data_IF_699650324873
#
_entry.id   IF_699650324873
#
_cell.length_a   1.000
_cell.length_b   1.000
_cell.length_c   1.000
_cell.angle_alpha   90.00
_cell.angle_beta   90.00
_cell.angle_gamma   90.00
#
_symmetry.space_group_name_H-M   'P 1'
#
loop_
_entity.id
_entity.type
_entity.pdbx_description
1 polymer ?
#
# COMPACT_ATOMS: atom_id res chain seq x y z
N UNK A 1 -19.55 8.33 11.32
CA UNK A 1 -18.54 9.46 11.44
C UNK A 1 -16.82 9.06 12.01
N UNK A 2 -15.91 9.43 11.23
CA UNK A 2 -14.87 8.92 11.91
C UNK A 2 -14.31 9.86 13.04
N UNK A 3 -14.11 9.23 14.45
CA UNK A 3 -13.88 9.75 15.65
C UNK A 3 -12.07 10.00 15.74
N UNK A 4 -11.55 10.07 14.64
CA UNK A 4 -10.33 10.64 14.60
C UNK A 4 -9.49 10.93 13.25
N UNK A 5 -8.59 11.16 12.97
CA UNK A 5 -7.47 11.04 11.32
C UNK A 5 -6.66 10.18 12.03
N UNK A 6 -5.97 9.38 10.13
CA UNK A 6 -5.20 8.73 10.68
C UNK A 6 -3.41 9.16 10.93
N UNK A 7 -3.69 10.03 11.09
CA UNK A 7 -2.41 10.71 11.75
C UNK A 7 -2.55 11.09 13.20
N UNK A 8 -3.85 11.55 13.47
CA UNK A 8 -4.27 11.45 14.74
C UNK A 8 -4.17 9.94 15.85
N UNK A 9 -4.45 8.83 15.26
CA UNK A 9 -4.81 7.70 16.04
C UNK A 9 -2.64 7.25 15.96
N UNK A 10 -1.98 7.31 15.12
CA UNK A 10 -0.72 6.98 14.70
C UNK A 10 0.52 7.93 15.86
N UNK A 11 -0.83 9.15 15.89
CA UNK A 11 0.34 10.01 17.10
C UNK A 11 0.02 9.17 18.94
N UNK A 12 -1.44 8.61 18.69
CA UNK A 12 -1.68 7.99 20.05
C UNK A 12 -0.84 6.43 20.02
N UNK A 13 -0.40 6.19 19.10
CA UNK A 13 0.28 4.73 19.07
C UNK A 13 2.00 5.09 18.69
N UNK A 14 2.48 5.75 19.53
CA UNK A 14 4.05 6.06 19.64
C UNK A 14 5.12 4.80 19.43
N UNK A 15 5.14 4.34 17.86
CA UNK A 15 6.64 3.25 17.85
C UNK A 15 7.56 3.92 16.96
N UNK A 16 8.47 3.39 17.35
CA UNK A 16 9.82 3.65 16.89
C UNK A 16 9.58 4.07 15.21
N UNK A 17 8.70 2.99 14.78
CA UNK A 17 8.25 3.02 13.21
C UNK A 17 7.49 3.94 12.68
N UNK A 18 6.45 4.30 13.86
CA UNK A 18 5.35 5.25 13.28
C UNK A 18 5.95 6.74 12.68
N UNK A 19 5.46 7.17 11.29
CA UNK A 19 5.98 8.03 10.75
C UNK A 19 4.98 9.38 11.37
N UNK A 20 5.19 10.51 11.12
CA UNK A 20 4.91 11.64 11.17
C UNK A 20 3.38 11.39 10.45
N UNK A 21 2.53 12.57 11.06
CA UNK A 21 1.22 12.47 10.68
C UNK A 21 1.14 12.87 9.23
N UNK A 22 1.71 13.99 8.65
CA UNK A 22 1.98 14.42 7.32
C UNK A 22 2.15 13.23 6.36
N UNK A 23 3.23 11.99 6.37
CA UNK A 23 3.48 11.51 5.96
C UNK A 23 2.12 10.66 5.29
N UNK A 24 1.18 10.34 6.12
CA UNK A 24 -0.41 9.38 5.83
C UNK A 24 -1.21 10.81 4.47
N UNK A 25 -0.76 11.78 4.36
CA UNK A 25 -1.26 12.23 2.88
C UNK A 25 -1.04 11.59 1.62
N UNK A 26 -0.11 10.79 1.73
CA UNK A 26 0.10 9.80 0.76
C UNK A 26 -1.06 9.13 0.31
N UNK A 27 -2.12 8.74 1.50
CA UNK A 27 -3.43 8.03 1.05
C UNK A 27 -4.08 8.71 0.70
N UNK A 28 -4.87 10.33 -0.17
CA UNK A 28 -5.26 11.52 -0.81
C UNK A 28 -4.71 10.84 -2.26
N UNK A 29 -3.46 10.38 -2.47
CA UNK A 29 -2.70 10.35 -3.98
C UNK A 29 -2.95 9.30 -4.38
N UNK A 30 -3.45 7.54 -2.87
CA UNK A 30 -3.93 6.61 -3.46
C UNK A 30 -5.26 7.34 -3.36
N UNK A 31 -5.90 7.51 -3.18
CA UNK A 31 -7.69 8.01 -3.06
C UNK A 31 -7.80 8.55 -4.88
N UNK A 32 -7.27 9.53 -4.92
CA UNK A 32 -7.15 10.33 -6.21
C UNK A 32 -7.04 8.72 -7.42
N UNK A 33 -5.92 8.53 -7.10
CA UNK A 33 -5.50 7.19 -8.42
C UNK A 33 -6.81 6.28 -8.34
N UNK A 34 -6.99 5.71 -7.42
CA UNK A 34 -8.27 4.85 -7.04
C UNK A 34 -9.84 5.23 -8.12
N UNK A 35 -10.34 6.53 -7.63
CA UNK A 35 -10.80 7.61 -8.28
C UNK A 35 -10.52 7.97 -10.09
N UNK A 36 -9.76 8.09 -10.35
CA UNK A 36 -9.44 7.79 -11.38
C UNK A 36 -9.43 6.34 -12.21
N UNK A 37 -8.80 5.63 -11.44
CA UNK A 37 -9.02 4.12 -12.03
C UNK A 37 -10.24 4.06 -12.36
N UNK A 38 -11.17 4.40 -11.60
CA UNK A 38 -13.07 3.74 -11.60
C UNK A 38 -13.63 4.98 -12.58
N UNK A 39 -12.82 5.84 -13.02
CA UNK A 39 -13.24 6.95 -14.16
C UNK A 39 -13.04 6.60 -15.53
N UNK A 40 -11.44 5.85 -15.62
CA UNK A 40 -11.02 4.93 -16.94
C UNK A 40 -11.79 4.28 -16.90
N UNK A 41 -12.08 3.17 -15.87
CA UNK A 41 -12.46 1.72 -16.35
C UNK A 41 -14.24 2.57 -16.71
N UNK A 42 -15.35 2.82 -16.43
CA UNK A 42 -16.57 3.88 -16.59
C UNK A 42 -16.42 4.30 -18.22
N UNK A 43 -15.51 5.22 -18.14
CA UNK A 43 -15.37 5.82 -19.41
C UNK A 43 -15.29 5.15 -20.53
N UNK A 44 -14.13 4.08 -20.48
CA UNK A 44 -13.87 2.69 -21.35
C UNK A 44 -15.02 1.69 -21.18
N UNK A 45 -16.18 1.99 -20.73
CA UNK A 45 -17.83 0.72 -20.96
C UNK A 45 -18.54 2.06 -21.22
N UNK A 46 -18.56 3.07 -21.21
CA UNK A 46 -19.25 4.06 -21.99
C UNK A 46 -19.06 4.20 -23.53
N UNK A 47 -17.29 3.77 -24.16
CA UNK A 47 -16.89 4.42 -25.24
C UNK A 47 -17.60 3.27 -26.73
N UNK A 48 -18.13 3.64 -27.20
CA UNK A 48 -18.75 3.20 -28.41
C UNK A 48 -18.82 3.68 -29.52
N UNK A 49 -17.25 3.04 -29.77
CA UNK A 49 -16.55 4.00 -31.00
C UNK A 49 -16.31 2.82 -32.59
N UNK A 50 -15.73 1.68 -31.78
CA UNK A 50 -15.74 0.54 -32.73
C UNK A 50 -15.89 -1.14 -32.72
N UNK A 51 -17.22 -0.79 -31.83
CA UNK A 51 -17.29 -2.38 -30.58
C UNK A 51 -17.21 -2.05 -29.60
N UNK A 52 -17.67 -3.09 -28.54
CA UNK A 52 -17.45 -3.14 -27.39
C UNK A 52 -15.77 -3.49 -26.74
N UNK A 53 -15.55 -2.60 -26.20
CA UNK A 53 -13.63 -2.79 -25.68
C UNK A 53 -13.82 -3.99 -24.92
N UNK A 54 -14.73 -4.85 -24.43
CA UNK A 54 -14.32 -5.67 -24.09
C UNK A 54 -14.15 -7.37 -25.12
N UNK A 55 -14.33 -6.74 -26.41
CA UNK A 55 -13.93 -7.78 -27.71
C UNK A 55 -13.08 -8.08 -28.43
N UNK A 56 -11.76 -7.27 -28.06
CA UNK A 56 -10.51 -7.12 -28.61
C UNK A 56 -10.05 -5.55 -28.76
N UNK A 57 -8.27 -5.64 -27.80
CA UNK A 57 -8.18 -6.66 -26.42
C UNK A 57 -8.39 -6.15 -25.21
N UNK A 58 -8.82 -6.70 -24.12
CA UNK A 58 -8.96 -6.36 -23.14
C UNK A 58 -7.77 -5.66 -21.76
N UNK A 59 -8.21 -4.28 -21.73
CA UNK A 59 -7.12 -3.57 -21.44
C UNK A 59 -6.07 -4.25 -20.00
N UNK A 60 -7.31 -4.58 -19.18
CA UNK A 60 -6.77 -5.63 -17.98
C UNK A 60 -7.30 -7.35 -17.96
N UNK A 61 -6.63 -8.17 -17.33
CA UNK A 61 -7.51 -9.59 -17.56
C UNK A 61 -8.84 -9.63 -16.32
N UNK A 62 -9.87 -10.03 -16.29
CA UNK A 62 -10.65 -10.33 -15.24
C UNK A 62 -10.63 -10.77 -13.95
N UNK A 63 -9.17 -11.67 -13.44
CA UNK A 63 -8.64 -11.36 -12.83
C UNK A 63 -8.15 -10.10 -11.53
N UNK A 64 -7.49 -9.75 -12.03
CA UNK A 64 -7.28 -7.89 -11.59
C UNK A 64 -8.82 -7.03 -11.45
N UNK A 65 -9.45 -7.22 -11.88
CA UNK A 65 -11.29 -6.76 -11.69
C UNK A 65 -11.72 -7.29 -10.27
N UNK A 66 -11.63 -8.57 -10.27
CA UNK A 66 -12.10 -9.38 -9.24
C UNK A 66 -11.04 -8.97 -8.37
N UNK A 67 -10.00 -8.86 -7.61
CA UNK A 67 -9.01 -8.59 -7.03
C UNK A 67 -8.64 -6.97 -6.24
N UNK A 68 -9.61 -6.14 -7.65
CA UNK A 68 -9.67 -4.78 -7.46
C UNK A 68 -11.09 -4.49 -6.34
N UNK A 69 -12.01 -4.90 -6.82
CA UNK A 69 -13.31 -5.38 -5.97
C UNK A 69 -13.24 -5.52 -4.61
N UNK A 70 -12.35 -6.63 -4.44
CA UNK A 70 -12.00 -6.82 -3.04
C UNK A 70 -10.96 -6.28 -2.39
N UNK A 71 -10.70 -6.05 -3.21
CA UNK A 71 -9.63 -4.66 -1.98
C UNK A 71 -10.42 -2.95 -1.79
N UNK A 72 -11.49 -3.32 -2.56
CA UNK A 72 -12.03 -1.54 -2.11
C UNK A 72 -12.84 -2.31 -1.19
N UNK A 73 -13.09 -3.30 -1.10
CA UNK A 73 -14.72 -3.88 0.08
C UNK A 73 -13.13 -3.75 1.14
N UNK A 74 -12.08 -4.25 1.17
CA UNK A 74 -10.96 -4.59 2.45
C UNK A 74 -10.80 -3.32 2.84
N UNK A 75 -10.26 -2.26 2.23
CA UNK A 75 -10.30 -0.96 2.14
C UNK A 75 -11.40 -0.02 2.78
N UNK A 76 -12.53 -0.32 2.99
CA UNK A 76 -13.47 0.34 3.32
C UNK A 76 -13.67 -0.10 4.55
N UNK A 77 -13.58 -1.56 4.68
CA UNK A 77 -13.64 -2.61 5.96
C UNK A 77 -12.54 -1.78 6.84
N UNK A 78 -11.11 -1.52 6.56
CA UNK A 78 -10.47 -1.44 7.37
C UNK A 78 -10.81 0.37 8.05
N UNK A 79 -10.86 1.09 6.82
CA UNK A 79 -11.08 2.71 7.70
C UNK A 79 -12.54 2.02 8.62
N UNK A 80 -13.45 1.41 8.60
CA UNK A 80 -13.82 1.64 9.70
C UNK A 80 -13.85 1.12 11.07
N UNK A 81 -12.87 0.30 10.76
CA UNK A 81 -12.33 -0.56 11.72
C UNK A 81 -10.66 -0.26 12.83
N UNK A 82 -10.26 0.55 12.08
CA UNK A 82 -8.77 1.28 12.36
C UNK A 82 -8.71 2.01 13.50
N UNK A 83 -9.84 2.01 13.59
CA UNK A 83 -9.34 3.28 14.75
C UNK A 83 -9.65 2.73 16.44
N UNK A 84 -10.39 1.64 15.96
CA UNK A 84 -11.40 0.85 17.43
C UNK A 84 -10.41 -0.76 17.73
N UNK A 85 -10.29 -0.81 16.67
CA UNK A 85 -9.93 -2.53 16.43
C UNK A 85 -8.36 -2.85 16.00
N UNK A 86 -7.28 -2.90 16.81
CA UNK A 86 -6.15 -2.70 15.77
C UNK A 86 -5.89 -3.81 15.40
N UNK A 87 -6.54 -5.23 15.59
CA UNK A 87 -5.96 -6.59 15.50
C UNK A 87 -7.03 -6.90 13.86
N UNK A 88 -8.24 -6.33 13.93
CA UNK A 88 -8.93 -6.42 12.53
C UNK A 88 -8.56 -5.64 12.25
N UNK A 89 -7.94 -4.30 12.09
CA UNK A 89 -7.55 -3.22 10.90
C UNK A 89 -6.07 -3.96 10.68
N UNK A 90 -4.96 -4.76 11.65
CA UNK A 90 -3.94 -5.83 10.50
C UNK A 90 -4.68 -6.74 9.42
N UNK A 91 -5.63 -7.56 9.96
CA UNK A 91 -5.74 -8.33 9.26
C UNK A 91 -6.78 -7.47 7.53
N UNK A 92 -7.54 -6.49 8.10
CA UNK A 92 -7.86 -6.00 6.85
C UNK A 92 -6.76 -5.62 5.90
N UNK A 93 -5.39 -5.05 6.59
CA UNK A 93 -4.38 -4.62 5.86
C UNK A 93 -3.80 -5.43 5.46
N UNK A 94 -3.77 -6.48 5.73
CA UNK A 94 -2.74 -7.79 5.47
C UNK A 94 -3.77 -8.16 3.91
N UNK A 95 -5.17 -8.24 4.01
CA UNK A 95 -5.90 -8.69 2.56
C UNK A 95 -6.12 -7.26 1.41
N UNK A 96 -5.57 -6.04 2.09
CA UNK A 96 -5.68 -4.90 0.80
C UNK A 96 -4.29 -5.45 0.38
N UNK A 97 -3.61 -5.37 1.15
CA UNK A 97 -1.69 -5.70 0.68
C UNK A 97 -1.67 -7.15 -0.25
N UNK A 98 -2.39 -8.03 0.23
CA UNK A 98 -2.46 -9.50 -0.52
C UNK A 98 -3.25 -9.21 -1.97
N UNK A 99 -4.74 -8.39 -1.75
CA UNK A 99 -5.33 -8.13 -2.83
C UNK A 99 -4.33 -7.43 -3.94
N UNK A 100 -3.43 -6.62 -3.36
CA UNK A 100 -2.86 -5.66 -3.97
C UNK A 100 -1.68 -6.36 -4.82
N UNK A 101 -0.76 -7.33 -4.14
CA UNK A 101 -0.27 -7.99 -5.04
C UNK A 101 -0.49 -9.25 -5.73
N UNK A 102 -2.06 -9.28 -6.19
CA UNK A 102 -2.90 -10.31 -6.66
C UNK A 102 -3.35 -9.45 -8.06
N UNK A 103 -3.68 -8.13 -8.15
CA UNK A 103 -3.75 -7.21 -8.78
C UNK A 103 -2.08 -6.88 -9.94
N UNK A 104 -1.13 -6.89 -9.36
CA UNK A 104 -0.45 -6.69 -9.96
C UNK A 104 0.22 -8.11 -10.74
N UNK A 105 0.03 -9.43 -10.07
CA UNK A 105 0.48 -10.51 -10.87
C UNK A 105 -0.59 -10.52 -11.98
N UNK A 106 -1.51 -10.29 -11.76
CA UNK A 106 -2.65 -10.07 -12.93
C UNK A 106 -2.13 -9.36 -13.96
N UNK A 107 -1.78 -8.13 -13.54
CA UNK A 107 -1.53 -7.25 -14.72
C UNK A 107 -0.15 -7.80 -15.36
N UNK A 108 1.07 -8.31 -14.38
CA UNK A 108 2.20 -8.66 -15.17
C UNK A 108 1.55 -9.74 -16.11
N UNK A 109 1.01 -10.68 -16.04
CA UNK A 109 0.39 -12.08 -16.67
C UNK A 109 -0.44 -10.91 -18.13
N UNK A 110 -0.99 -9.86 -17.75
CA UNK A 110 -1.56 -9.95 -19.07
C UNK A 110 -0.82 -9.13 -19.82
N UNK A 111 0.14 -8.16 -19.25
CA UNK A 111 1.00 -7.76 -20.01
C UNK A 111 2.34 -8.67 -20.64
N UNK A 112 2.39 -10.29 -20.14
CA UNK A 112 3.30 -11.19 -20.76
C UNK A 112 2.23 -11.67 -21.89
N UNK A 113 0.90 -11.78 -21.92
CA UNK A 113 0.37 -12.44 -23.12
C UNK A 113 -0.28 -11.60 -24.38
N UNK A 114 -0.32 -10.46 -23.66
CA UNK A 114 -0.98 -9.34 -25.08
C UNK A 114 0.03 -8.54 -25.63
N UNK A 115 1.65 -8.66 -24.95
CA UNK A 115 2.40 -7.89 -25.61
C UNK A 115 2.65 -6.30 -25.66
N UNK A 116 3.33 -5.94 -27.11
CA UNK A 116 4.07 -4.40 -26.43
C UNK A 116 2.80 -3.51 -27.01
N UNK A 117 1.96 -4.01 -27.75
CA UNK A 117 1.38 -2.93 -28.10
C UNK A 117 0.19 -1.94 -27.02
N UNK A 118 0.03 -2.36 -25.57
CA UNK A 118 0.01 -2.08 -24.63
C UNK A 118 0.48 -1.20 -23.57
N UNK A 119 1.99 -0.91 -24.35
CA UNK A 119 3.32 -0.85 -23.33
C UNK A 119 2.87 0.59 -22.62
N UNK A 120 2.39 1.63 -23.49
CA UNK A 120 1.53 2.94 -22.39
C UNK A 120 1.00 3.07 -21.42
N UNK A 121 -0.24 2.52 -21.32
CA UNK A 121 -1.36 2.43 -20.69
C UNK A 121 -1.52 1.79 -19.28
N UNK A 122 -0.41 0.34 -19.73
CA UNK A 122 -0.22 -0.53 -18.38
C UNK A 122 0.87 -0.28 -17.48
N UNK A 123 1.95 0.65 -17.90
CA UNK A 123 3.01 1.17 -17.51
C UNK A 123 1.97 2.71 -16.22
N UNK A 124 1.17 3.21 -16.80
CA UNK A 124 0.25 4.44 -15.66
C UNK A 124 -0.63 3.44 -14.16
N UNK A 125 -1.01 1.97 -15.46
CA UNK A 125 -1.68 1.66 -14.11
C UNK A 125 -0.93 0.63 -12.96
N UNK A 126 -0.02 0.10 -14.13
CA UNK A 126 1.00 -0.60 -12.91
C UNK A 126 1.70 -0.15 -11.27
N UNK A 127 2.11 1.30 -12.27
CA UNK A 127 2.96 2.59 -10.91
C UNK A 127 2.10 2.87 -10.12
N UNK A 128 0.58 3.16 -10.45
CA UNK A 128 -0.25 3.49 -9.23
C UNK A 128 -0.35 2.38 -8.28
N UNK A 129 -1.31 1.32 -9.16
CA UNK A 129 -1.17 -0.46 -8.16
C UNK A 129 0.18 -0.36 -7.34
N UNK A 130 1.76 -0.17 -7.64
CA UNK A 130 2.74 -0.35 -7.19
C UNK A 130 3.03 0.73 -5.91
N UNK A 131 2.39 1.98 -5.71
CA UNK A 131 2.37 2.91 -4.70
C UNK A 131 1.37 2.35 -4.08
N UNK A 132 0.04 1.92 -4.28
CA UNK A 132 -0.87 1.71 -3.30
C UNK A 132 -0.27 0.15 -2.64
N UNK A 133 0.20 -0.62 -3.27
CA UNK A 133 1.13 -1.90 -2.61
C UNK A 133 1.93 -1.78 -1.88
N UNK A 134 3.02 -0.47 -2.19
CA UNK A 134 4.12 -0.17 -1.80
C UNK A 134 4.15 0.05 -0.08
N UNK A 135 3.04 1.48 -0.37
CA UNK A 135 2.54 2.10 0.92
C UNK A 135 1.26 1.25 2.07
N UNK A 136 0.22 -0.18 1.53
CA UNK A 136 -0.39 -1.05 2.15
C UNK A 136 0.56 -2.01 2.95
N UNK A 137 1.81 -2.43 2.40
CA UNK A 137 3.12 -2.68 3.03
C UNK A 137 2.91 -2.08 3.84
N UNK A 138 3.74 -0.61 3.76
CA UNK A 138 3.82 -0.54 4.77
C UNK A 138 3.66 0.02 6.09
N UNK A 139 2.35 0.29 5.79
CA UNK A 139 1.22 0.46 6.42
C UNK A 139 0.66 -0.74 7.27
N UNK A 140 1.09 -1.96 7.07
CA UNK A 140 0.90 -3.21 8.02
C UNK A 140 1.73 -3.50 8.31
N UNK A 141 2.95 -3.25 8.30
CA UNK A 141 4.10 -3.09 8.75
C UNK A 141 4.53 -1.94 10.26
N UNK A 142 3.73 -0.99 10.04
CA UNK A 142 3.23 -0.15 11.36
C UNK A 142 2.41 -1.04 12.17
N UNK A 143 1.29 -1.13 11.54
CA UNK A 143 0.38 -1.87 12.42
C UNK A 143 0.29 -3.24 13.03
N UNK A 144 1.16 -3.67 12.22
CA UNK A 144 1.99 -5.05 13.10
C UNK A 144 2.41 -4.68 14.57
N UNK A 145 3.63 -3.28 14.62
CA UNK A 145 4.05 -3.10 15.33
C UNK A 145 3.32 -2.63 16.55
N UNK A 146 2.11 -1.94 16.31
CA UNK A 146 1.49 -1.26 16.93
C UNK A 146 0.60 -2.38 17.85
N UNK A 147 0.14 -3.59 16.98
CA UNK A 147 -0.74 -4.80 17.81
C UNK A 147 0.69 -5.55 18.44
N UNK A 148 1.97 -5.71 18.02
CA UNK A 148 2.82 -6.64 18.84
C UNK A 148 3.19 -5.23 20.10
N UNK A 149 3.27 -4.05 19.68
CA UNK A 149 3.72 -3.34 21.19
C UNK A 149 2.93 -3.20 22.49
N UNK A 150 1.35 -2.63 21.75
CA UNK A 150 0.46 -2.84 22.70
C UNK A 150 -0.97 -3.71 23.19
N UNK A 151 -0.72 -5.13 22.43
CA UNK A 151 -1.28 -6.35 22.70
C UNK A 151 -1.00 -7.57 22.80
N UNK A 152 0.29 -7.30 22.44
CA UNK A 152 1.41 -8.59 22.95
C UNK A 152 2.41 -7.99 23.94
N UNK A 153 2.55 -7.17 24.43
CA UNK A 153 3.15 -6.39 25.54
C UNK A 153 4.73 -6.57 25.00
N UNK A 154 5.01 -6.36 23.94
CA UNK A 154 6.61 -6.77 23.14
C UNK A 154 7.32 -5.66 23.28
N UNK A 155 8.33 -5.71 23.89
CA UNK A 155 8.75 -4.56 24.26
C UNK A 155 8.96 -3.44 22.00
N UNK A 156 8.98 -2.30 22.28
CA UNK A 156 8.78 -1.16 21.13
C UNK A 156 9.65 -1.51 20.14
N UNK A 157 11.37 -1.39 20.81
CA UNK A 157 12.23 -2.28 19.88
C UNK A 157 12.29 -2.96 19.54
N UNK A 158 11.72 -3.99 19.92
CA UNK A 158 11.81 -5.60 19.23
C UNK A 158 10.59 -5.94 18.21
N UNK A 159 9.75 -5.46 18.51
CA UNK A 159 8.54 -5.09 17.91
C UNK A 159 8.80 -4.41 16.37
N UNK A 160 9.70 -3.24 16.43
CA UNK A 160 10.05 -2.45 15.32
C UNK A 160 11.01 -3.19 14.64
N UNK A 161 11.86 -4.04 15.02
CA UNK A 161 13.01 -5.26 14.90
C UNK A 161 11.87 -6.21 14.28
N UNK A 162 11.50 -6.87 14.65
CA UNK A 162 10.38 -7.71 14.27
C UNK A 162 9.78 -7.20 12.38
N UNK A 163 8.89 -6.00 12.43
CA UNK A 163 8.43 -5.31 11.60
C UNK A 163 9.80 -5.00 10.02
N UNK A 164 10.91 -4.59 10.95
CA UNK A 164 12.10 -4.38 9.49
C UNK A 164 12.13 -5.63 8.92
N UNK A 165 12.15 -6.67 10.18
CA UNK A 165 12.82 -7.98 9.31
C UNK A 165 11.94 -8.27 8.25
N UNK A 166 10.61 -8.61 8.42
CA UNK A 166 9.69 -8.49 7.89
C UNK A 166 9.55 -7.51 6.02
N UNK A 167 10.11 -6.32 6.08
CA UNK A 167 10.29 -5.85 5.07
C UNK A 167 11.37 -5.94 4.55
N UNK A 168 12.75 -6.48 4.70
CA UNK A 168 13.58 -7.30 4.35
C UNK A 168 13.31 -8.39 3.73
N UNK A 169 12.66 -9.01 3.91
CA UNK A 169 11.87 -10.19 3.31
C UNK A 169 10.96 -10.25 2.30
N UNK A 170 10.40 -8.85 1.90
CA UNK A 170 9.49 -8.61 1.55
C UNK A 170 10.30 -7.94 0.16
N UNK A 171 11.40 -7.08 0.31
CA UNK A 171 12.20 -7.11 -0.59
C UNK A 171 13.25 -7.78 -0.84
N UNK A 172 13.40 -8.87 -0.55
CA UNK A 172 14.32 -10.19 -1.54
C UNK A 172 13.63 -10.43 -2.56
N UNK A 173 11.50 -10.49 -2.03
CA UNK A 173 10.76 -11.16 -3.01
C UNK A 173 10.70 -9.72 -4.58
N UNK A 174 11.52 -8.76 -4.32
CA UNK A 174 11.58 -7.76 -5.29
C UNK A 174 12.43 -8.19 -6.62
N UNK A 175 13.28 -9.55 -5.93
CA UNK A 175 13.85 -9.84 -7.24
C UNK A 175 13.37 -9.86 -8.56
N UNK A 176 12.14 -9.77 -8.80
CA UNK A 176 10.61 -10.03 -9.95
C UNK A 176 10.26 -8.78 -9.87
N UNK A 177 10.33 -7.74 -9.33
CA UNK A 177 9.54 -6.28 -9.24
C UNK A 177 10.22 -5.17 -9.28
N UNK A 178 11.73 -5.30 -9.66
CA UNK A 178 13.14 -4.80 -9.86
C UNK A 178 12.67 -3.51 -11.17
N UNK A 179 11.71 -3.52 -12.18
CA UNK A 179 11.85 -3.04 -13.01
C UNK A 179 10.38 -1.60 -12.72
N UNK A 180 9.80 -1.61 -11.40
CA UNK A 180 8.95 -0.53 -11.05
C UNK A 180 9.54 0.59 -9.91
N UNK A 181 10.41 1.30 -10.71
CA UNK A 181 11.06 2.44 -9.72
C UNK A 181 10.14 3.34 -8.63
N UNK A 182 9.15 3.07 -8.78
CA UNK A 182 8.03 3.99 -7.86
C UNK A 182 7.49 3.67 -6.62
N UNK A 183 8.27 2.36 -6.46
CA UNK A 183 8.22 2.18 -5.14
C UNK A 183 9.39 2.68 -4.07
N UNK A 184 10.50 3.05 -4.93
CA UNK A 184 11.71 3.99 -4.23
C UNK A 184 10.91 5.13 -3.56
N UNK A 185 10.73 5.99 -4.74
CA UNK A 185 9.76 7.53 -3.64
C UNK A 185 9.18 7.50 -2.58
N UNK A 186 8.28 5.91 -2.66
CA UNK A 186 7.04 5.76 -1.75
C UNK A 186 7.53 5.33 -0.45
N UNK A 187 8.88 4.67 -0.78
CA UNK A 187 9.82 3.92 0.30
C UNK A 187 10.05 5.47 0.77
N UNK A 188 10.91 5.98 0.43
CA UNK A 188 11.70 7.60 0.67
C UNK A 188 10.91 8.24 1.86
N UNK A 189 9.87 8.52 0.78
CA UNK A 189 8.70 9.22 1.85
C UNK A 189 8.56 8.33 3.23
N UNK A 190 8.25 7.12 3.46
CA UNK A 190 7.71 6.47 4.45
C UNK A 190 8.66 6.74 5.79
N UNK A 191 10.50 6.49 4.57
CA UNK A 191 11.53 6.68 5.74
C UNK A 191 11.64 8.33 5.67
N UNK A 192 11.63 9.09 5.30
CA UNK A 192 11.70 10.28 5.85
C UNK A 192 10.20 10.93 6.72
N UNK A 193 9.65 10.27 6.64
CA UNK A 193 8.37 10.76 7.95
C UNK A 193 8.88 10.16 9.27
N UNK A 194 9.75 8.61 8.88
CA UNK A 194 9.85 7.98 10.62
C UNK A 194 10.94 8.82 10.85
N UNK A 195 11.77 9.52 10.22
CA UNK A 195 13.13 10.17 10.59
C UNK A 195 12.79 11.19 11.02
N UNK A 196 11.67 11.86 10.65
CA UNK A 196 11.00 13.68 10.93
C UNK A 196 10.53 12.80 12.34
N UNK A 197 9.83 12.57 12.87
CA UNK A 197 9.18 12.18 14.04
C UNK A 197 9.80 11.49 15.26
N UNK A 198 11.22 10.24 14.83
CA UNK A 198 11.67 9.27 15.69
C UNK A 198 13.18 9.50 15.81
N UNK A 199 14.11 10.84 14.66
CA UNK A 199 15.41 10.90 15.57
C UNK A 199 15.45 11.98 16.39
N UNK A 200 16.46 11.49 17.21
CA UNK A 200 17.14 11.99 18.38
C UNK A 200 18.44 11.64 18.24
N UNK A 201 19.13 13.34 18.40
CA UNK A 201 20.52 13.16 17.63
C UNK A 201 21.65 12.80 19.72
N UNK A 202 21.20 12.97 20.42
CA UNK A 202 20.92 12.86 21.96
C UNK A 202 21.08 11.52 22.63
N UNK A 203 19.85 10.77 22.30
CA UNK A 203 19.40 9.74 22.73
C UNK A 203 19.52 9.02 21.37
N UNK A 204 19.97 8.12 20.57
CA UNK A 204 19.47 7.17 19.20
C UNK A 204 18.61 5.88 19.75
N UNK A 205 17.42 5.94 19.23
CA UNK A 205 16.68 4.54 19.53
C UNK A 205 17.90 4.05 18.62
N UNK A 206 17.65 1.74 18.82
CA UNK A 206 17.96 1.32 18.34
C UNK A 206 17.82 1.24 16.54
N UNK A 207 16.55 1.38 16.44
CA UNK A 207 16.20 1.64 14.99
C UNK A 207 16.54 3.18 14.07
N UNK A 208 16.71 4.02 15.48
CA UNK A 208 17.08 5.46 15.35
C UNK A 208 18.63 6.25 14.81
N UNK A 209 19.38 5.11 14.63
CA UNK A 209 20.34 5.13 13.73
C UNK A 209 20.66 5.61 12.57
N UNK A 210 21.07 6.79 11.71
CA UNK A 210 20.84 6.58 10.53
C UNK A 210 22.24 7.24 10.60
N UNK A 211 22.92 6.09 9.71
CA UNK A 211 24.47 6.44 9.22
C UNK A 211 24.70 6.82 7.97
#
# INVERSE_FOLDING_TARGET
PFSTTTGNVSDVFVTEITPSGWTFSIWSVIYVWLTLMIIYILANLCRNIYGYVYCSPPVLPYGFFICWCLNLCFNIAWLLVWDRWMIAALVFLILVAGTNYGMISFACHGLHVYGAWLKEYHKQVQNGVMIYTTWTTIATLINLAIVLTYEANISPTNAATVSYCFFLQNVVLDKHMRYVLIDYPVVIWALTGNFDKNYNAESPSRSGIFI
#
